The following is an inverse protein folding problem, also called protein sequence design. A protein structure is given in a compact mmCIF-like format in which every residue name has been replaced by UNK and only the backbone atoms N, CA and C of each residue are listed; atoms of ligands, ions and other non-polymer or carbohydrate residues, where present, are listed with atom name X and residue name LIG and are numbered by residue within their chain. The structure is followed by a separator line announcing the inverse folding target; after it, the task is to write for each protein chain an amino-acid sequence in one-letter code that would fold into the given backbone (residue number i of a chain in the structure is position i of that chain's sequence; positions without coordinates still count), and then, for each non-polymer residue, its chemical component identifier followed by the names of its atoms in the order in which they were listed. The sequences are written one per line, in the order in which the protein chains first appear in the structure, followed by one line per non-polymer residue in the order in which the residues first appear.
data_IF_431731446178
#
_entry.id   IF_431731446178
#
_cell.length_a   1.000
_cell.length_b   1.000
_cell.length_c   1.000
_cell.angle_alpha   90.00
_cell.angle_beta   90.00
_cell.angle_gamma   90.00
#
_symmetry.space_group_name_H-M   'P 1'
#
loop_
_entity.id
_entity.type
_entity.pdbx_description
1 polymer ?
#
# COMPACT_ATOMS: atom_id res chain seq x y z
N UNK A 1 16.20 2.21 -10.15
CA UNK A 1 15.76 2.31 -9.79
C UNK A 1 14.57 1.90 -10.34
N UNK A 2 14.82 1.48 -10.31
CA UNK A 2 14.04 1.04 -10.72
C UNK A 2 13.37 0.04 -10.29
N UNK A 3 13.24 -0.43 -10.04
CA UNK A 3 12.57 -1.71 -9.40
C UNK A 3 11.65 -1.75 -9.12
N UNK A 4 10.64 -0.83 -9.02
CA UNK A 4 9.34 -0.90 -9.40
C UNK A 4 8.37 -1.43 -10.21
N UNK A 5 8.93 -2.13 -11.07
CA UNK A 5 8.49 -2.72 -12.55
C UNK A 5 7.81 -3.49 -11.86
N UNK A 6 8.30 -4.69 -10.77
CA UNK A 6 7.25 -5.59 -10.25
C UNK A 6 5.66 -4.98 -9.82
N UNK A 7 6.12 -3.80 -9.25
CA UNK A 7 4.30 -3.83 -9.14
C UNK A 7 3.69 -2.73 -9.86
N UNK A 8 4.30 -1.90 -11.04
CA UNK A 8 3.60 -1.83 -12.72
C UNK A 8 2.19 -2.11 -13.18
N UNK A 9 2.53 -3.43 -13.05
CA UNK A 9 0.75 -3.63 -13.16
C UNK A 9 0.26 -4.81 -12.59
N UNK A 10 0.49 -4.24 -11.31
CA UNK A 10 -0.42 -4.18 -10.05
C UNK A 10 -1.76 -3.25 -9.43
N UNK A 11 -2.90 -3.72 -9.34
CA UNK A 11 -3.48 -2.64 -8.97
C UNK A 11 -3.97 -2.65 -7.28
N UNK A 12 -3.67 -3.88 -6.96
CA UNK A 12 -3.49 -4.04 -5.40
C UNK A 12 -2.42 -4.67 -5.12
N UNK A 13 -1.75 -4.50 -3.22
CA UNK A 13 -0.67 -4.99 -2.96
C UNK A 13 -1.08 -5.37 -1.47
N UNK A 14 -0.54 -6.37 -1.68
CA UNK A 14 -0.73 -7.45 -0.49
C UNK A 14 -0.14 -6.97 0.91
N UNK A 15 -0.21 -7.32 2.18
CA UNK A 15 0.38 -6.75 3.34
C UNK A 15 1.92 -7.48 2.34
N UNK A 16 2.51 -8.29 2.42
CA UNK A 16 3.89 -8.50 1.89
C UNK A 16 4.15 -7.46 1.16
N UNK A 17 3.49 -7.69 -0.47
CA UNK A 17 3.91 -6.53 -1.09
C UNK A 17 4.01 -4.88 -0.67
N UNK A 18 3.58 -4.85 0.45
CA UNK A 18 3.38 -3.23 0.56
C UNK A 18 4.99 -3.49 1.94
N UNK A 19 5.39 -4.42 2.48
CA UNK A 19 6.15 -4.24 3.16
C UNK A 19 7.56 -3.77 2.32
N UNK A 20 7.66 -4.52 0.96
CA UNK A 20 8.86 -4.43 -0.12
C UNK A 20 8.88 -3.14 -0.54
N UNK A 21 7.47 -2.61 -0.91
CA UNK A 21 7.11 -1.68 -1.82
C UNK A 21 7.54 -0.16 -0.86
N UNK A 22 7.30 -0.07 0.30
CA UNK A 22 7.34 0.98 1.23
C UNK A 22 8.06 0.88 2.14
N UNK A 23 9.04 -0.50 2.00
CA UNK A 23 10.00 -0.88 3.27
C UNK A 23 9.45 -0.51 4.66
N UNK A 24 8.33 -1.37 4.97
CA UNK A 24 8.53 -1.16 6.31
C UNK A 24 8.30 -2.15 6.71
N UNK A 25 7.70 -3.09 8.21
CA UNK A 25 7.62 -4.38 9.01
C UNK A 25 6.35 -4.42 8.81
N UNK A 26 5.69 -5.55 8.35
CA UNK A 26 4.25 -6.21 8.84
C UNK A 26 3.45 -5.56 9.57
N UNK A 27 4.11 -5.46 10.98
CA UNK A 27 2.87 -5.08 11.57
C UNK A 27 2.46 -3.54 11.81
N UNK A 28 3.70 -2.61 11.32
CA UNK A 28 3.26 -1.08 10.70
C UNK A 28 2.67 -1.26 9.60
N UNK A 29 2.21 -2.16 8.64
CA UNK A 29 2.05 -2.33 7.57
C UNK A 29 0.28 -2.39 7.79
N UNK A 30 0.20 -3.39 8.61
CA UNK A 30 -1.34 -4.04 9.12
C UNK A 30 -1.72 -2.69 10.04
N UNK A 31 -0.94 -2.28 10.92
CA UNK A 31 -1.73 -1.08 11.80
C UNK A 31 -2.01 -0.06 10.62
N UNK A 32 -1.47 0.27 9.45
CA UNK A 32 -1.59 1.22 8.53
C UNK A 32 -2.85 1.04 8.33
N UNK A 33 -3.13 -0.42 7.42
CA UNK A 33 -4.70 -0.72 6.82
C UNK A 33 -5.67 -0.75 7.46
N UNK A 34 -5.84 -1.10 9.01
CA UNK A 34 -6.65 -0.89 9.73
C UNK A 34 -7.46 0.22 9.96
N UNK A 35 -6.60 1.42 9.90
CA UNK A 35 -7.21 2.67 10.49
C UNK A 35 -8.67 2.81 9.76
N UNK A 36 -9.40 3.53 10.30
CA UNK A 36 -10.53 4.01 9.86
C UNK A 36 -10.48 4.28 8.64
N UNK A 37 -9.84 5.28 8.70
CA UNK A 37 -10.03 6.36 7.46
C UNK A 37 -9.05 6.25 6.63
N UNK A 38 -8.44 4.92 6.28
CA UNK A 38 -7.57 4.56 5.41
C UNK A 38 -8.09 4.45 3.96
N UNK A 39 -7.65 5.87 3.05
CA UNK A 39 -8.18 5.97 1.85
C UNK A 39 -8.00 4.75 0.74
N UNK A 40 -6.63 4.10 0.96
CA UNK A 40 -6.47 3.16 -0.28
C UNK A 40 -6.76 1.55 0.26
N UNK A 41 -7.21 1.53 1.30
CA UNK A 41 -7.49 0.13 1.72
C UNK A 41 -8.58 -0.39 1.45
N UNK A 42 -8.45 -1.91 0.69
CA UNK A 42 -9.57 -2.80 -0.30
C UNK A 42 -9.63 -3.84 0.77
N UNK A 43 -10.68 -4.65 0.80
CA UNK A 43 -11.19 -5.75 1.30
C UNK A 43 -11.62 -6.98 0.15
N UNK A 44 -11.33 -7.56 0.33
CA UNK A 44 -11.90 -8.93 -0.99
C UNK A 44 -11.67 -10.14 -0.29
N UNK A 45 -12.54 -10.64 -0.42
CA UNK A 45 -12.81 -11.93 0.43
C UNK A 45 -12.14 -12.30 1.68
N UNK A 46 -12.07 -11.50 2.71
CA UNK A 46 -11.57 -11.70 3.39
C UNK A 46 -9.93 -11.39 3.52
N UNK A 47 -9.68 -10.77 2.90
CA UNK A 47 -7.92 -10.22 2.44
C UNK A 47 -7.80 -8.90 2.45
N UNK A 48 -7.25 -8.53 2.96
CA UNK A 48 -7.15 -6.98 3.06
C UNK A 48 -5.35 -6.80 2.10
N UNK A 49 -6.15 -5.42 0.94
CA UNK A 49 -4.91 -5.37 -0.02
C UNK A 49 -5.08 -3.72 0.42
N UNK A 50 -3.88 -3.07 -0.44
CA UNK A 50 -4.14 -1.31 -0.80
C UNK A 50 -4.25 -1.43 -2.00
N UNK A 51 -4.96 -0.33 -2.54
CA UNK A 51 -5.04 0.23 -3.81
C UNK A 51 -3.87 1.30 -4.10
N UNK A 52 -3.32 0.62 -5.04
CA UNK A 52 -1.65 1.35 -5.74
C UNK A 52 -1.78 2.58 -5.47
N UNK A 53 -2.84 2.49 -6.72
CA UNK A 53 -2.79 4.29 -7.23
C UNK A 53 -3.59 5.08 -6.29
N UNK A 54 -4.40 4.82 -5.51
CA UNK A 54 -4.70 5.91 -4.27
C UNK A 54 -3.54 5.77 -3.03
N UNK A 55 -2.63 4.36 -2.79
CA UNK A 55 -2.00 4.40 -1.85
C UNK A 55 -0.74 5.77 -2.60
N UNK A 56 -0.24 5.42 -3.81
CA UNK A 56 0.87 6.45 -4.77
C UNK A 56 0.21 7.89 -4.48
N UNK A 57 -0.95 8.34 -4.79
CA UNK A 57 -1.53 9.75 -4.64
C UNK A 57 -1.21 10.05 -2.66
N UNK A 58 -1.61 9.00 -1.98
CA UNK A 58 -1.93 9.48 -0.61
C UNK A 58 0.34 9.78 -0.49
N UNK A 59 1.17 8.75 -0.93
CA UNK A 59 2.58 9.29 0.08
C UNK A 59 2.78 10.77 -0.84
N UNK A 60 2.24 10.92 -1.93
CA UNK A 60 2.72 11.96 -2.68
C UNK A 60 2.01 13.24 -1.80
N UNK A 61 1.08 13.41 -1.16
CA UNK A 61 0.85 14.19 -0.76
C UNK A 61 1.26 14.48 0.89
N UNK A 62 1.44 13.27 1.34
CA UNK A 62 1.86 13.40 2.49
C UNK A 62 3.49 13.62 2.64
N UNK A 63 4.60 13.30 1.55
CA UNK A 63 5.93 13.55 1.70
C UNK A 63 6.14 14.82 0.69
N UNK A 64 4.92 15.02 -0.23
CA UNK A 64 5.18 16.49 -1.31
C UNK A 64 5.94 17.69 -0.30
N UNK A 65 5.85 17.98 0.11
CA UNK A 65 6.21 19.17 0.47
C UNK A 65 6.91 19.57 0.34
#
# INVERSE_FOLDING_TARGET
MTTNNRYNNKKLLSVTDLCEYLGMGRTTIRKMLSEPNCPYVCRINGRVFANKTILDKYIDQNTGR
#
